data_IF_322555803605
#
_entry.id   IF_322555803605
#
_cell.length_a   1.000
_cell.length_b   1.000
_cell.length_c   1.000
_cell.angle_alpha   90.00
_cell.angle_beta   90.00
_cell.angle_gamma   90.00
#
_symmetry.space_group_name_H-M   'P 1'
#
loop_
_entity.id
_entity.type
_entity.pdbx_description
1 polymer ?
#
# COMPACT_ATOMS: atom_id res chain seq x y z
N UNK A 1 9.54 -4.61 18.63
CA UNK A 1 8.50 -3.49 17.92
C UNK A 1 9.34 -3.30 16.16
N UNK A 2 8.08 -3.89 15.30
CA UNK A 2 8.86 -3.62 13.73
C UNK A 2 9.03 -2.33 13.23
N UNK A 3 10.09 -1.69 13.02
CA UNK A 3 10.35 -0.90 12.55
C UNK A 3 11.58 -1.22 11.43
N UNK A 4 11.02 -0.40 9.77
CA UNK A 4 12.39 -0.25 9.17
C UNK A 4 12.62 1.82 8.53
N UNK A 5 13.97 1.60 8.55
CA UNK A 5 14.50 2.79 8.30
C UNK A 5 14.80 2.91 6.88
N UNK A 6 14.66 3.97 6.39
CA UNK A 6 15.06 4.39 4.82
C UNK A 6 15.99 5.44 4.46
N UNK A 7 16.11 6.11 3.80
CA UNK A 7 16.96 6.96 3.52
C UNK A 7 16.44 8.95 3.87
N UNK A 8 14.94 8.23 3.62
CA UNK A 8 13.46 9.28 3.35
C UNK A 8 12.79 9.22 4.61
N UNK A 9 12.33 7.87 4.89
CA UNK A 9 11.16 7.43 5.56
C UNK A 9 12.03 6.29 6.77
N UNK A 10 10.44 6.30 7.75
CA UNK A 10 10.42 5.55 8.99
C UNK A 10 8.83 4.76 8.62
N UNK A 11 9.32 3.83 8.15
CA UNK A 11 8.15 2.21 8.33
C UNK A 11 7.83 2.20 9.16
N UNK A 12 6.83 2.08 10.09
CA UNK A 12 6.40 1.53 11.39
C UNK A 12 5.04 1.15 11.65
N UNK A 13 4.77 0.56 12.81
CA UNK A 13 3.33 -0.03 12.83
C UNK A 13 2.26 1.49 12.56
N UNK A 14 0.98 1.68 12.51
CA UNK A 14 0.29 2.49 12.18
C UNK A 14 0.03 2.73 14.06
N UNK A 15 -0.65 4.42 14.62
CA UNK A 15 -0.65 4.47 16.26
C UNK A 15 -2.37 5.34 15.73
N UNK A 16 -2.86 5.16 16.45
CA UNK A 16 -4.07 5.34 17.20
C UNK A 16 -4.20 6.96 16.63
N UNK A 17 -2.60 7.74 17.23
CA UNK A 17 -2.57 9.32 17.15
C UNK A 17 -2.41 9.48 15.37
N UNK A 18 -2.07 8.64 14.23
CA UNK A 18 -1.97 9.12 13.21
C UNK A 18 -2.95 9.18 12.19
N UNK A 19 -4.34 9.50 12.63
CA UNK A 19 -5.72 9.41 11.96
C UNK A 19 -5.83 11.08 11.14
N UNK A 20 -5.05 12.07 11.77
CA UNK A 20 -5.39 13.57 11.00
C UNK A 20 -4.67 13.19 9.42
N UNK A 21 -3.56 12.35 9.60
CA UNK A 21 -2.83 12.38 8.15
C UNK A 21 -3.30 10.83 7.34
N UNK A 22 -3.80 9.63 7.88
CA UNK A 22 -4.44 9.12 7.46
C UNK A 22 -5.52 9.67 6.57
N UNK A 23 -6.47 10.52 7.34
CA UNK A 23 -7.95 10.67 7.01
C UNK A 23 -7.40 11.94 5.59
N UNK A 24 -6.78 12.84 6.25
CA UNK A 24 -5.84 13.58 4.75
C UNK A 24 -5.84 12.66 3.65
N UNK A 25 -5.62 11.70 3.63
CA UNK A 25 -5.19 10.53 2.18
C UNK A 25 -6.53 9.97 1.57
N UNK A 26 -7.22 9.66 2.96
CA UNK A 26 -7.99 8.61 2.59
C UNK A 26 -9.85 9.22 2.26
N UNK A 27 -10.03 10.57 2.60
CA UNK A 27 -10.58 11.81 1.88
C UNK A 27 -10.55 12.19 1.00
N UNK A 28 -9.52 11.93 0.37
CA UNK A 28 -9.27 12.56 -0.74
C UNK A 28 -9.49 12.14 -2.05
N UNK A 29 -10.55 12.46 -2.88
CA UNK A 29 -11.03 11.65 -4.38
C UNK A 29 -9.51 11.45 -5.01
N UNK A 30 -8.31 12.02 -4.99
CA UNK A 30 -7.59 11.62 -6.19
C UNK A 30 -6.68 10.53 -5.38
N UNK A 31 -6.69 10.95 -4.06
CA UNK A 31 -5.67 9.45 -3.13
C UNK A 31 -6.81 8.49 -3.46
N UNK A 32 -8.20 8.33 -3.32
CA UNK A 32 -8.85 7.11 -3.48
C UNK A 32 -9.59 6.79 -4.89
N UNK A 33 -8.84 7.38 -6.09
CA UNK A 33 -9.30 7.39 -6.90
C UNK A 33 -9.60 5.70 -8.10
N UNK A 34 -8.43 4.85 -7.77
CA UNK A 34 -8.54 3.58 -7.60
C UNK A 34 -8.71 2.96 -6.74
N UNK A 35 -8.94 2.76 -5.95
CA UNK A 35 -9.58 1.95 -4.85
C UNK A 35 -10.75 1.40 -4.79
N UNK A 36 -11.28 0.16 -4.17
CA UNK A 36 -12.52 -0.58 -3.71
C UNK A 36 -12.91 0.09 -3.34
N UNK A 37 -13.31 0.99 -2.62
CA UNK A 37 -13.86 1.77 -1.62
C UNK A 37 -14.20 3.62 -2.25
N UNK A 38 -15.06 4.04 -1.90
CA UNK A 38 -14.93 5.55 -2.20
C UNK A 38 -14.10 6.47 -1.09
N UNK A 39 -13.80 7.54 -1.19
CA UNK A 39 -13.45 8.34 -0.22
C UNK A 39 -14.36 8.10 1.23
N UNK A 40 -13.52 8.16 2.47
CA UNK A 40 -13.78 8.20 3.60
C UNK A 40 -15.03 9.37 3.70
N UNK A 41 -16.43 9.25 4.41
CA UNK A 41 -17.07 10.41 4.68
C UNK A 41 -16.62 11.22 5.81
N UNK A 42 -16.01 10.59 6.58
CA UNK A 42 -15.98 11.40 7.92
C UNK A 42 -14.69 10.88 8.38
N UNK A 43 -13.78 11.14 9.78
CA UNK A 43 -12.70 10.62 10.10
C UNK A 43 -13.26 9.76 11.02
N UNK A 44 -14.45 9.43 11.61
CA UNK A 44 -14.66 7.90 12.46
C UNK A 44 -14.59 6.49 11.57
N UNK A 45 -14.81 6.68 10.37
CA UNK A 45 -14.60 5.48 9.19
C UNK A 45 -12.85 5.32 9.15
N UNK A 46 -12.21 6.59 8.68
CA UNK A 46 -10.64 6.51 9.29
C UNK A 46 -9.92 5.69 10.46
N UNK A 47 -10.73 6.42 11.85
CA UNK A 47 -9.58 5.98 12.87
C UNK A 47 -10.16 4.29 12.81
N UNK A 48 -11.34 3.77 12.76
CA UNK A 48 -11.95 2.62 12.51
C UNK A 48 -11.34 1.57 11.73
N UNK A 49 -10.60 2.24 10.52
CA UNK A 49 -9.95 1.36 9.80
C UNK A 49 -8.24 1.67 10.63
N UNK A 50 -7.45 2.53 11.12
CA UNK A 50 -6.44 2.83 11.52
C UNK A 50 -6.08 1.86 12.80
N UNK A 51 -7.41 2.16 13.57
CA UNK A 51 -7.29 1.01 14.98
C UNK A 51 -7.03 -0.92 14.68
N UNK A 52 -7.87 -1.54 13.16
CA UNK A 52 -7.63 -2.29 12.66
C UNK A 52 -6.32 -2.07 12.21
N UNK A 53 -5.21 -1.84 11.72
CA UNK A 53 -4.08 -1.61 11.55
C UNK A 53 -3.12 -1.74 12.35
N UNK A 54 -3.37 -0.67 13.38
CA UNK A 54 -2.54 -0.98 15.12
C UNK A 54 -2.72 -1.97 15.75
N UNK A 55 -3.75 -3.00 15.93
CA UNK A 55 -4.20 -4.07 16.28
C UNK A 55 -3.58 -4.96 15.96
N UNK A 56 -2.91 -5.14 14.59
CA UNK A 56 -2.35 -6.09 14.05
C UNK A 56 -1.16 -6.72 14.88
N UNK A 57 -1.36 -8.23 14.64
CA UNK A 57 0.01 -8.74 15.68
C UNK A 57 1.36 -8.39 14.75
N UNK A 58 2.24 -8.28 15.80
CA UNK A 58 3.87 -8.50 15.21
C UNK A 58 3.73 -10.02 14.64
N UNK A 59 4.67 -9.76 13.28
CA UNK A 59 5.09 -9.02 12.98
C UNK A 59 4.79 -8.39 12.01
N UNK A 60 4.98 -7.01 11.83
CA UNK A 60 4.14 -5.98 11.27
C UNK A 60 4.04 -6.32 9.33
N UNK A 61 3.50 -6.23 9.00
CA UNK A 61 3.19 -6.67 7.42
C UNK A 61 2.98 -5.75 6.91
N UNK A 62 1.95 -4.52 7.19
CA UNK A 62 1.33 -3.34 6.57
C UNK A 62 1.71 -1.79 7.39
N UNK A 63 2.36 -0.92 6.84
CA UNK A 63 3.46 -0.15 7.82
C UNK A 63 3.07 1.39 7.31
N UNK A 64 2.52 2.24 8.16
CA UNK A 64 2.99 3.62 7.70
C UNK A 64 4.40 4.37 7.93
N UNK A 65 3.87 5.29 6.69
CA UNK A 65 5.60 5.36 6.14
C UNK A 65 5.13 7.00 6.69
N UNK A 66 6.59 7.47 7.59
CA UNK A 66 6.64 8.73 8.06
C UNK A 66 8.06 9.12 7.59
N UNK A 67 7.77 10.58 7.08
CA UNK A 67 8.58 11.17 6.70
C UNK A 67 8.68 12.84 7.36
N UNK A 68 9.84 12.89 8.35
CA UNK A 68 9.56 14.49 9.19
C UNK A 68 8.79 14.51 10.40
N UNK A 69 8.16 13.34 10.77
CA UNK A 69 7.25 13.08 11.89
C UNK A 69 5.68 12.88 11.73
N UNK A 70 5.52 13.43 10.05
CA UNK A 70 4.20 12.98 9.67
C UNK A 70 3.75 11.60 8.80
N UNK A 71 2.77 11.36 8.76
CA UNK A 71 2.58 10.22 7.90
C UNK A 71 2.19 10.45 6.05
N UNK A 72 2.94 10.42 5.64
CA UNK A 72 2.30 10.17 4.18
C UNK A 72 2.62 9.69 3.31
N UNK A 73 1.89 8.19 3.90
CA UNK A 73 1.56 6.74 3.32
C UNK A 73 1.87 6.17 4.02
N UNK A 74 0.79 4.48 3.34
CA UNK A 74 0.95 3.57 3.75
C UNK A 74 0.91 2.14 2.68
N UNK A 75 1.09 1.04 3.16
CA UNK A 75 1.54 -0.05 2.44
C UNK A 75 2.50 -0.73 2.73
N UNK A 76 1.96 -2.49 2.04
CA UNK A 76 2.83 -3.70 2.65
C UNK A 76 1.47 -4.36 2.10
N UNK A 77 1.79 -6.00 2.82
CA UNK A 77 0.84 -7.21 2.73
C UNK A 77 -0.30 -6.98 4.28
N UNK A 78 -1.36 -6.59 3.40
CA UNK A 78 -2.48 -6.71 4.71
C UNK A 78 -2.53 -7.93 5.50
N UNK A 79 -2.48 -8.21 6.42
CA UNK A 79 -2.71 -9.37 7.49
C UNK A 79 -1.76 -10.87 6.66
N UNK A 80 -0.81 -10.42 6.14
CA UNK A 80 -0.04 -11.32 6.13
C UNK A 80 0.19 -11.96 4.67
N UNK A 81 -0.75 -11.16 3.61
CA UNK A 81 -1.10 -11.92 2.79
C UNK A 81 -0.42 -12.02 1.65
N UNK A 82 -0.34 -12.76 0.36
CA UNK A 82 0.85 -12.31 -1.19
C UNK A 82 0.46 -11.15 -1.52
N UNK A 83 -0.61 -11.08 -1.18
CA UNK A 83 -1.08 -9.50 -2.00
C UNK A 83 -0.81 -8.12 -1.48
N UNK A 84 -0.22 -7.25 -1.53
CA UNK A 84 0.21 -6.13 -1.27
C UNK A 84 -1.12 -4.56 -2.07
N UNK A 85 -0.57 -4.01 -1.07
CA UNK A 85 -1.56 -2.48 -1.15
C UNK A 85 -0.55 -1.33 -0.89
N UNK A 86 -1.16 -0.31 -1.16
CA UNK A 86 -0.55 0.94 -0.96
C UNK A 86 -0.85 2.67 -1.42
N UNK A 87 -0.36 3.11 -0.79
CA UNK A 87 -1.34 5.14 -0.78
C UNK A 87 0.03 5.66 -0.17
N UNK A 88 -0.14 6.85 -0.82
CA UNK A 88 0.67 8.21 -0.93
C UNK A 88 -0.19 9.09 -0.95
N UNK A 89 0.26 10.14 0.00
CA UNK A 89 -0.22 11.21 0.00
C UNK A 89 0.09 12.08 -1.19
N UNK A 90 -0.90 13.01 -1.64
CA UNK A 90 -0.98 13.27 -2.84
C UNK A 90 0.11 14.53 -3.02
N UNK A 91 0.35 15.44 -1.98
CA UNK A 91 1.60 16.22 -2.26
C UNK A 91 2.80 15.24 -1.66
N UNK A 92 2.92 14.18 -2.05
CA UNK A 92 4.20 13.83 -2.09
C UNK A 92 4.40 12.82 -3.73
N UNK A 93 3.55 12.78 -4.51
CA UNK A 93 3.80 12.25 -5.53
C UNK A 93 4.77 12.77 -6.48
N UNK A 94 5.13 11.83 -7.69
CA UNK A 94 6.17 12.07 -8.46
C UNK A 94 8.19 12.12 -7.63
N UNK A 95 8.02 11.77 -6.24
CA UNK A 95 9.40 12.03 -5.54
C UNK A 95 9.79 10.68 -5.34
N UNK A 96 9.42 9.61 -6.29
CA UNK A 96 10.14 8.46 -5.88
C UNK A 96 10.25 7.35 -4.74
N UNK A 97 8.85 7.98 -3.22
CA UNK A 97 8.33 7.83 -2.05
C UNK A 97 8.05 6.61 -1.77
N UNK A 98 7.38 6.59 -2.83
CA UNK A 98 6.45 4.84 -2.55
C UNK A 98 7.31 4.23 -3.33
N UNK A 99 8.23 4.00 -4.02
CA UNK A 99 9.52 3.19 -4.67
C UNK A 99 9.95 2.52 -3.57
N UNK A 100 10.46 3.95 -3.15
CA UNK A 100 11.88 3.37 -1.88
C UNK A 100 11.32 2.69 -0.58
N UNK A 101 9.65 3.33 -0.34
CA UNK A 101 8.95 2.31 0.89
C UNK A 101 8.53 0.92 0.77
N UNK A 102 8.05 0.62 -0.80
CA UNK A 102 7.68 -0.48 -1.16
C UNK A 102 9.15 -1.55 -1.38
N UNK A 103 10.44 -1.12 -2.26
CA UNK A 103 11.34 -1.88 -2.32
C UNK A 103 11.80 -2.12 -0.19
N UNK A 104 11.63 -1.89 0.13
CA UNK A 104 12.10 -1.97 1.70
C UNK A 104 10.98 -3.03 2.73
N UNK A 105 9.71 -2.28 2.28
CA UNK A 105 8.83 -3.65 3.13
C UNK A 105 8.85 -5.10 2.07
N UNK A 106 9.35 -4.81 0.30
CA UNK A 106 9.01 -6.36 0.23
C UNK A 106 10.50 -7.05 0.61
N UNK A 107 11.26 -6.38 0.50
CA UNK A 107 13.21 -7.27 1.05
C UNK A 107 12.35 -7.71 2.29
N UNK A 108 11.91 -7.29 3.26
CA UNK A 108 11.68 -7.43 4.51
C UNK A 108 10.39 -8.31 4.33
N UNK A 109 9.44 -8.55 3.44
CA UNK A 109 8.43 -9.24 3.22
C UNK A 109 8.67 -10.53 3.42
N UNK A 110 9.73 -10.57 2.58
CA UNK A 110 10.90 -12.07 1.92
C UNK A 110 11.64 -12.66 3.38
N UNK A 111 11.73 -11.81 4.17
CA UNK A 111 12.89 -11.90 5.35
C UNK A 111 11.83 -12.92 6.25
N UNK A 112 10.33 -12.56 6.22
CA UNK A 112 9.10 -12.70 7.38
C UNK A 112 8.11 -13.88 7.06
N UNK A 113 8.32 -14.11 5.57
CA UNK A 113 6.88 -15.00 4.82
C UNK A 113 7.69 -15.91 4.32
N UNK A 114 6.73 -16.98 3.89
CA UNK A 114 7.88 -18.28 3.17
C UNK A 114 6.57 -18.08 1.59
N UNK A 115 6.23 -17.11 1.41
CA UNK A 115 5.15 -17.14 -0.04
C UNK A 115 6.20 -16.99 -1.50
N UNK A 116 5.63 -17.92 -2.37
CA UNK A 116 6.63 -18.47 -3.43
C UNK A 116 6.40 -16.99 -4.27
N UNK A 117 5.40 -15.78 -4.09
CA UNK A 117 5.35 -14.90 -4.54
C UNK A 117 4.77 -13.88 -4.03
N UNK A 118 4.99 -12.39 -4.38
CA UNK A 118 3.77 -11.32 -3.96
C UNK A 118 3.13 -11.12 -5.44
N UNK A 119 1.72 -10.68 -5.06
CA UNK A 119 1.06 -9.96 -5.96
C UNK A 119 0.10 -9.12 -5.72
N UNK A 120 0.23 -8.38 -6.66
CA UNK A 120 -0.90 -7.00 -6.61
C UNK A 120 -2.31 -6.81 -7.72
N UNK A 121 -3.32 -6.15 -7.23
CA UNK A 121 -4.24 -6.06 -8.34
C UNK A 121 -4.27 -4.28 -8.42
N UNK A 122 -4.20 -4.18 -9.83
CA UNK A 122 -4.29 -3.08 -10.35
C UNK A 122 -5.12 -2.26 -11.29
N UNK A 123 -6.02 -1.20 -10.82
CA UNK A 123 -6.78 -0.23 -12.32
C UNK A 123 -5.56 0.11 -13.44
N UNK A 124 -5.96 -0.67 -14.53
CA UNK A 124 -4.59 -0.57 -15.69
C UNK A 124 -5.21 1.04 -16.15
N UNK A 125 -5.68 2.21 -15.65
CA UNK A 125 -5.86 3.32 -15.80
C UNK A 125 -4.92 3.74 -14.75
N UNK A 126 -4.66 3.42 -13.59
CA UNK A 126 -3.53 4.13 -12.74
C UNK A 126 -2.00 3.40 -12.71
N UNK A 127 -1.84 4.42 -14.29
CA UNK A 127 -0.18 4.09 -14.76
C UNK A 127 0.70 4.65 -13.84
N UNK A 128 1.06 5.10 -12.80
CA UNK A 128 1.88 5.64 -11.70
C UNK A 128 1.84 4.22 -10.69
N UNK A 129 0.99 3.52 -10.70
CA UNK A 129 0.76 1.94 -9.94
C UNK A 129 1.49 1.04 -10.57
N UNK A 130 1.26 0.86 -11.80
CA UNK A 130 1.65 0.29 -12.73
C UNK A 130 3.14 0.32 -13.27
N UNK A 131 3.50 1.75 -13.42
CA UNK A 131 4.88 1.82 -13.33
C UNK A 131 5.95 1.71 -11.99
N UNK A 132 5.35 2.20 -10.85
CA UNK A 132 6.15 1.59 -9.60
C UNK A 132 5.90 0.09 -9.46
N UNK A 133 4.67 -0.96 -9.76
CA UNK A 133 5.04 -2.51 -9.94
C UNK A 133 6.13 -2.28 -10.95
N UNK A 134 6.10 -1.74 -11.80
CA UNK A 134 7.18 -2.54 -12.97
C UNK A 134 8.28 -2.36 -12.52
N UNK A 135 8.80 -1.19 -11.68
CA UNK A 135 9.77 -0.61 -11.06
C UNK A 135 10.52 -1.54 -10.41
N UNK A 136 9.60 -2.31 -9.25
CA UNK A 136 10.23 -3.05 -8.24
C UNK A 136 10.32 -4.26 -8.91
N UNK A 137 9.75 -4.57 -9.94
CA UNK A 137 10.53 -5.74 -10.41
C UNK A 137 9.48 -6.97 -11.00
N UNK A 138 7.50 -6.59 -10.39
CA UNK A 138 6.63 -7.03 -10.58
C UNK A 138 6.15 -7.28 -12.73
N UNK A 139 6.08 -8.41 -12.52
CA UNK A 139 5.52 -8.57 -14.50
C UNK A 139 3.69 -8.64 -14.30
N UNK A 140 3.95 -8.18 -15.22
CA UNK A 140 1.74 -8.76 -15.60
C UNK A 140 1.66 -10.44 -15.71
N UNK A 141 0.38 -10.66 -14.80
CA UNK A 141 -0.04 -11.88 -14.82
C UNK A 141 -1.21 -12.41 -15.00
N UNK A 142 -1.99 -11.62 -15.58
CA UNK A 142 -3.51 -11.34 -15.88
C UNK A 142 -3.99 -10.41 -16.09
N UNK A 143 -5.29 -9.79 -16.28
CA UNK A 143 -6.16 -9.20 -16.65
C UNK A 143 -7.80 -9.66 -16.67
N UNK A 144 -8.79 -8.99 -15.97
CA UNK A 144 -10.30 -9.04 -15.47
C UNK A 144 -10.77 -7.60 -16.10
N UNK A 145 -11.91 -7.66 -16.59
CA UNK A 145 -12.75 -6.81 -16.88
C UNK A 145 -13.88 -6.60 -15.62
N UNK A 146 -14.39 -5.14 -15.41
CA UNK A 146 -15.05 -5.03 -14.29
C UNK A 146 -15.46 -5.88 -13.36
N UNK A 147 -13.74 -5.44 -12.44
CA UNK A 147 -13.61 -6.12 -11.04
C UNK A 147 -14.40 -5.67 -9.93
N UNK A 148 -14.41 -4.59 -9.99
CA UNK A 148 -14.89 -3.50 -8.99
C UNK A 148 -15.82 -2.48 -9.61
N UNK A 149 -17.30 -2.43 -8.53
CA UNK A 149 -17.99 -1.79 -9.00
C UNK A 149 -17.96 -0.66 -7.66
N UNK A 150 -17.23 0.87 -8.01
CA UNK A 150 -17.31 1.52 -6.66
C UNK A 150 -17.90 3.54 -7.15
N UNK A 151 -19.08 3.59 -6.05
CA UNK A 151 -19.53 4.94 -6.63
C UNK A 151 -20.17 4.84 -8.11
N UNK A 152 -20.93 3.74 -8.69
CA UNK A 152 -21.44 3.47 -9.80
C UNK A 152 -20.59 3.23 -10.77
N UNK A 153 -18.93 3.24 -11.08
CA UNK A 153 -18.24 2.77 -11.97
C UNK A 153 -17.70 1.76 -12.10
N UNK A 154 -17.51 1.24 -13.21
CA UNK A 154 -16.40 -0.10 -12.85
C UNK A 154 -15.74 0.11 -13.20
N UNK A 155 -14.29 -0.56 -12.74
CA UNK A 155 -13.27 -0.72 -13.23
C UNK A 155 -12.35 -2.04 -13.22
N UNK A 156 -11.58 -2.00 -14.15
CA UNK A 156 -10.84 -3.57 -14.59
C UNK A 156 -9.75 -4.08 -13.97
N UNK A 157 -9.12 -4.87 -13.67
CA UNK A 157 -7.82 -5.12 -12.95
C UNK A 157 -6.72 -5.83 -13.84
N UNK A 158 -5.66 -5.69 -14.15
CA UNK A 158 -4.51 -5.91 -13.74
C UNK A 158 -3.64 -6.70 -12.36
N UNK A 159 -3.55 -7.78 -12.96
CA UNK A 159 -2.78 -8.50 -12.13
C UNK A 159 -1.29 -8.99 -12.55
N UNK A 160 -0.54 -8.36 -11.51
CA UNK A 160 0.95 -8.47 -11.36
C UNK A 160 1.52 -9.41 -9.99
N UNK A 161 2.59 -9.83 -10.49
CA UNK A 161 3.22 -11.06 -9.50
C UNK A 161 4.37 -10.54 -9.23
N UNK A 162 5.48 -10.71 -8.38
CA UNK A 162 6.82 -10.92 -8.10
C UNK A 162 7.21 -12.08 -7.37
N UNK A 163 7.81 -13.00 -7.96
CA UNK A 163 8.47 -14.25 -7.61
C UNK A 163 9.26 -14.01 -6.50
N UNK A 164 9.12 -15.13 -5.77
CA UNK A 164 10.19 -15.40 -4.65
C UNK A 164 11.74 -15.14 -5.24
N UNK A 165 13.02 -14.28 -4.92
CA UNK A 165 14.41 -14.70 -5.49
C UNK A 165 15.03 -16.05 -5.40
N UNK A 166 15.52 -16.58 -6.21
CA UNK A 166 16.00 -17.99 -5.16
C UNK A 166 17.08 -17.49 -5.15
N UNK A 167 17.42 -18.17 -3.48
CA UNK A 167 18.48 -18.12 -2.84
C UNK A 167 19.62 -18.75 -2.99
N UNK A 168 20.05 -18.02 -3.67
CA UNK A 168 21.73 -18.26 -3.70
C UNK A 168 22.56 -19.47 -2.74
#
# INVERSE_FOLDING_TARGET
MTRIDTSRLTLRKARPGDVEDYWRMFSDPECMRYWSSPPHADRSETGAMLARHAASPDPVTYFAWVEEGRVIGCGGAPGGRQEIGYMLARDRWGQGLAQEAMAAIIDYLWQITDHPQLTADVDPLNRASVMLLTRLGFVASGYAARTFHVAGTWSDSVYFRLPRPETA
#
